data_IF_384252541981
#
_entry.id   IF_384252541981
#
_cell.length_a   1.000
_cell.length_b   1.000
_cell.length_c   1.000
_cell.angle_alpha   90.00
_cell.angle_beta   90.00
_cell.angle_gamma   90.00
#
_symmetry.space_group_name_H-M   'P 1'
#
loop_
_entity.id
_entity.type
_entity.pdbx_description
1 polymer ?
#
# COMPACT_ATOMS: atom_id res chain seq x y z
N UNK A 1 -82.85 12.16 -75.14
CA UNK A 1 -82.48 11.71 -74.03
C UNK A 1 -80.82 12.26 -73.95
N UNK A 2 -80.89 13.27 -73.38
CA UNK A 2 -79.87 14.31 -72.85
C UNK A 2 -79.69 14.76 -71.87
N UNK A 3 -80.44 14.74 -71.17
CA UNK A 3 -80.45 15.13 -70.13
C UNK A 3 -80.32 14.31 -68.56
N UNK A 4 -80.09 13.49 -68.38
CA UNK A 4 -79.87 12.74 -67.18
C UNK A 4 -77.99 12.80 -67.59
N UNK A 5 -76.97 12.68 -68.71
CA UNK A 5 -75.64 13.08 -68.54
C UNK A 5 -75.31 14.24 -68.36
N UNK A 6 -75.86 15.19 -67.96
CA UNK A 6 -75.38 16.29 -67.37
C UNK A 6 -75.88 16.12 -65.95
N UNK A 7 -76.49 15.65 -65.50
CA UNK A 7 -76.83 15.61 -63.61
C UNK A 7 -76.40 15.18 -63.41
N UNK A 8 -75.26 13.74 -64.12
CA UNK A 8 -74.68 12.93 -63.39
C UNK A 8 -72.78 13.70 -63.34
N UNK A 9 -72.43 14.72 -64.32
CA UNK A 9 -70.96 15.53 -64.33
C UNK A 9 -71.70 16.10 -63.19
N UNK A 10 -72.48 17.12 -62.69
CA UNK A 10 -72.65 17.67 -61.67
C UNK A 10 -72.59 16.82 -60.38
N UNK A 11 -72.89 16.00 -60.31
CA UNK A 11 -72.77 15.20 -58.85
C UNK A 11 -71.48 14.76 -58.53
N UNK A 12 -71.10 14.32 -59.87
CA UNK A 12 -69.40 14.24 -59.88
C UNK A 12 -68.56 14.91 -59.13
N UNK A 13 -68.49 15.88 -59.50
CA UNK A 13 -68.14 17.44 -58.95
C UNK A 13 -68.24 17.59 -57.18
N UNK A 14 -69.57 18.05 -57.02
CA UNK A 14 -70.05 17.69 -56.03
C UNK A 14 -69.31 16.72 -55.10
N UNK A 15 -69.60 15.66 -55.12
CA UNK A 15 -69.30 14.50 -54.15
C UNK A 15 -67.20 14.16 -54.23
N UNK A 16 -66.72 14.38 -55.90
CA UNK A 16 -65.36 14.04 -55.61
C UNK A 16 -64.38 15.08 -55.03
N UNK A 17 -64.89 16.63 -54.95
CA UNK A 17 -64.16 17.37 -54.73
C UNK A 17 -63.83 17.62 -53.32
N UNK A 18 -64.80 17.31 -52.34
CA UNK A 18 -64.99 17.60 -50.88
C UNK A 18 -64.14 16.20 -50.53
N UNK A 19 -64.50 15.34 -50.99
CA UNK A 19 -63.49 14.14 -50.56
C UNK A 19 -61.98 14.00 -51.18
N UNK A 20 -61.60 14.38 -52.21
CA UNK A 20 -60.00 15.05 -52.43
C UNK A 20 -60.13 15.96 -51.56
N UNK A 21 -60.35 16.85 -51.05
CA UNK A 21 -60.64 17.82 -50.02
C UNK A 21 -59.84 17.31 -48.37
N UNK A 22 -61.25 16.16 -48.32
CA UNK A 22 -60.72 15.94 -46.66
C UNK A 22 -59.68 14.62 -46.62
N UNK A 23 -59.48 14.04 -48.01
CA UNK A 23 -57.96 13.38 -48.14
C UNK A 23 -56.91 13.73 -47.74
N UNK A 24 -56.72 15.07 -48.63
CA UNK A 24 -55.81 16.12 -48.49
C UNK A 24 -55.49 16.90 -46.99
N UNK A 25 -56.30 16.94 -46.28
CA UNK A 25 -56.69 17.18 -44.53
C UNK A 25 -56.13 16.05 -44.07
N UNK A 26 -56.86 14.75 -44.17
CA UNK A 26 -56.22 13.69 -43.26
C UNK A 26 -54.83 13.60 -43.49
N UNK A 27 -54.24 13.46 -44.63
CA UNK A 27 -52.74 13.32 -44.97
C UNK A 27 -51.98 14.54 -44.23
N UNK A 28 -52.29 15.96 -44.23
CA UNK A 28 -51.51 16.71 -43.29
C UNK A 28 -52.10 16.57 -42.18
N UNK A 29 -53.06 16.04 -41.15
CA UNK A 29 -53.28 15.65 -39.81
C UNK A 29 -51.98 14.33 -39.42
N UNK A 30 -52.12 13.59 -40.70
CA UNK A 30 -50.95 12.17 -39.99
C UNK A 30 -49.72 12.80 -40.40
N UNK A 31 -49.19 13.21 -41.20
CA UNK A 31 -48.41 13.95 -40.99
C UNK A 31 -47.91 14.94 -40.09
N UNK A 32 -48.46 15.76 -39.34
CA UNK A 32 -48.47 16.57 -37.80
C UNK A 32 -48.65 15.74 -36.76
N UNK A 33 -48.96 14.33 -36.87
CA UNK A 33 -48.70 13.12 -35.81
C UNK A 33 -47.78 12.66 -36.03
N UNK A 34 -46.34 12.56 -37.23
CA UNK A 34 -45.74 12.22 -37.42
C UNK A 34 -45.62 10.49 -37.74
N UNK A 35 -47.31 10.68 -38.38
CA UNK A 35 -47.54 8.58 -39.26
C UNK A 35 -47.09 8.95 -40.37
N UNK A 36 -46.11 8.90 -41.36
CA UNK A 36 -45.75 9.23 -42.33
C UNK A 36 -46.18 8.11 -43.36
N UNK A 37 -47.28 8.21 -43.49
CA UNK A 37 -48.32 7.01 -44.69
C UNK A 37 -48.25 7.53 -45.62
N UNK A 38 -47.58 8.88 -46.72
CA UNK A 38 -47.57 9.24 -48.02
C UNK A 38 -46.79 10.44 -47.78
N UNK A 39 -45.86 10.47 -49.04
CA UNK A 39 -44.73 11.30 -49.53
C UNK A 39 -46.06 12.36 -50.59
N UNK A 40 -46.35 13.68 -49.42
CA UNK A 40 -46.67 14.52 -50.86
C UNK A 40 -45.51 15.16 -52.09
N UNK A 41 -46.18 15.05 -53.48
CA UNK A 41 -45.28 15.01 -54.22
C UNK A 41 -45.25 16.65 -54.80
N UNK A 42 -45.46 17.90 -53.47
CA UNK A 42 -45.21 19.11 -53.93
C UNK A 42 -45.54 19.84 -52.62
N UNK A 43 -44.94 19.19 -51.44
CA UNK A 43 -44.95 19.94 -50.05
C UNK A 43 -43.10 19.33 -49.57
N UNK A 44 -42.52 19.45 -50.21
CA UNK A 44 -40.92 19.66 -49.55
C UNK A 44 -40.55 20.33 -48.38
N UNK A 45 -40.81 19.87 -47.45
CA UNK A 45 -40.22 20.30 -46.30
C UNK A 45 -39.10 19.65 -45.78
N UNK A 46 -38.33 19.35 -46.64
CA UNK A 46 -37.28 19.28 -46.00
C UNK A 46 -36.50 19.85 -44.83
N UNK A 47 -36.93 20.01 -43.66
CA UNK A 47 -36.18 20.42 -42.93
C UNK A 47 -34.77 19.88 -42.59
N UNK A 48 -33.96 20.51 -43.31
CA UNK A 48 -32.57 19.99 -42.43
C UNK A 48 -32.37 20.57 -41.15
N UNK A 49 -32.44 19.78 -40.18
CA UNK A 49 -32.84 20.07 -38.89
C UNK A 49 -31.15 20.11 -38.43
N UNK A 50 -30.68 21.14 -38.45
CA UNK A 50 -29.05 21.62 -38.21
C UNK A 50 -28.75 21.02 -36.43
N UNK A 51 -29.89 20.80 -36.04
CA UNK A 51 -29.61 20.59 -34.34
C UNK A 51 -29.55 19.24 -34.30
N UNK A 52 -29.75 17.98 -35.13
CA UNK A 52 -29.13 16.39 -34.99
C UNK A 52 -28.27 16.55 -35.47
N UNK A 53 -27.60 16.78 -36.16
CA UNK A 53 -26.12 16.89 -37.02
C UNK A 53 -25.24 17.98 -35.38
N UNK A 54 -25.56 19.13 -35.12
CA UNK A 54 -24.75 19.14 -33.62
C UNK A 54 -25.11 18.65 -32.37
N UNK A 55 -26.45 17.28 -32.26
CA UNK A 55 -26.67 16.73 -31.27
C UNK A 55 -25.40 15.36 -31.69
N UNK A 56 -25.46 15.16 -33.04
CA UNK A 56 -24.75 13.98 -33.19
C UNK A 56 -23.05 14.31 -32.82
N UNK A 57 -22.75 15.29 -33.48
CA UNK A 57 -21.09 15.84 -32.54
C UNK A 57 -21.44 15.92 -31.42
N UNK A 58 -22.11 16.16 -30.33
CA UNK A 58 -22.00 16.43 -29.53
C UNK A 58 -22.07 15.05 -28.51
N UNK A 59 -22.34 13.97 -29.26
CA UNK A 59 -22.48 12.75 -28.17
C UNK A 59 -21.45 12.36 -28.58
N UNK A 60 -21.15 12.16 -29.99
CA UNK A 60 -19.60 11.50 -30.15
C UNK A 60 -18.36 12.40 -29.46
N UNK A 61 -18.83 13.71 -29.17
CA UNK A 61 -17.12 13.74 -28.16
C UNK A 61 -17.71 13.70 -26.40
N UNK A 62 -19.46 13.31 -25.91
CA UNK A 62 -19.43 12.79 -25.01
C UNK A 62 -18.80 11.52 -24.98
N UNK A 63 -18.89 10.57 -25.92
CA UNK A 63 -18.56 8.89 -25.93
C UNK A 63 -17.13 8.92 -25.82
N UNK A 64 -16.07 10.03 -26.47
CA UNK A 64 -14.90 9.78 -26.66
C UNK A 64 -14.24 10.20 -25.25
N UNK A 65 -14.95 10.98 -23.99
CA UNK A 65 -14.96 11.59 -22.87
C UNK A 65 -14.89 10.27 -22.08
N UNK A 66 -16.01 9.83 -21.89
CA UNK A 66 -16.57 8.51 -21.34
C UNK A 66 -15.65 7.34 -21.57
N UNK A 67 -15.21 7.37 -22.85
CA UNK A 67 -14.12 6.24 -23.01
C UNK A 67 -12.81 6.43 -22.20
N UNK A 68 -12.50 7.94 -22.29
CA UNK A 68 -11.05 7.98 -21.91
C UNK A 68 -11.33 8.59 -20.63
N UNK A 69 -12.46 8.15 -19.22
CA UNK A 69 -12.85 8.39 -17.87
C UNK A 69 -12.74 6.66 -17.96
N UNK A 70 -13.15 5.94 -18.63
CA UNK A 70 -13.33 4.82 -18.11
C UNK A 70 -11.93 4.06 -18.54
N UNK A 71 -11.17 4.44 -19.12
CA UNK A 71 -9.65 4.24 -19.06
C UNK A 71 -9.13 4.57 -17.80
N UNK A 72 -9.26 6.11 -17.61
CA UNK A 72 -8.63 6.39 -16.37
C UNK A 72 -8.56 5.58 -15.11
N UNK A 73 -10.45 5.19 -14.86
CA UNK A 73 -10.81 4.64 -13.92
C UNK A 73 -10.23 3.11 -13.61
N UNK A 74 -9.86 2.89 -14.61
CA UNK A 74 -9.73 1.37 -14.90
C UNK A 74 -8.09 1.79 -14.53
N UNK A 75 -6.85 2.19 -15.07
CA UNK A 75 -5.80 2.74 -14.48
C UNK A 75 -5.78 2.81 -13.04
N UNK A 76 -6.45 3.60 -12.33
CA UNK A 76 -6.60 4.28 -11.07
C UNK A 76 -6.82 3.23 -10.54
N UNK A 77 -7.83 2.20 -11.13
CA UNK A 77 -8.11 1.18 -9.77
C UNK A 77 -6.91 0.22 -9.68
N UNK A 78 -6.28 -0.51 -11.06
CA UNK A 78 -5.08 -1.26 -11.19
C UNK A 78 -4.18 -0.50 -10.56
N UNK A 79 -3.32 0.54 -9.64
CA UNK A 79 -2.79 1.58 -9.38
C UNK A 79 -2.87 1.54 -8.11
N UNK A 80 -4.49 1.50 -7.57
CA UNK A 80 -4.78 1.58 -6.73
C UNK A 80 -4.88 0.16 -5.58
N UNK A 81 -4.97 -1.10 -6.30
CA UNK A 81 -4.67 -2.47 -6.02
C UNK A 81 -3.08 -2.73 -5.94
N UNK A 82 -2.30 -2.51 -7.10
CA UNK A 82 -0.77 -2.35 -6.65
C UNK A 82 -0.02 -1.77 -5.67
N UNK A 83 -0.86 -0.04 -5.28
CA UNK A 83 -0.46 0.34 -3.81
C UNK A 83 -0.91 -0.70 -2.40
N UNK A 84 -1.72 -0.98 -2.88
CA UNK A 84 -2.30 -1.82 -1.66
C UNK A 84 -1.78 -3.22 -1.34
N UNK A 85 -1.41 -3.76 -2.20
CA UNK A 85 -0.28 -5.10 -2.12
C UNK A 85 1.12 -4.61 -1.60
N UNK A 86 1.39 -3.54 -2.13
CA UNK A 86 3.13 -3.15 -1.79
C UNK A 86 2.54 -2.31 -0.49
N UNK A 87 1.83 -2.01 0.24
CA UNK A 87 1.63 -1.92 1.78
C UNK A 87 0.88 -3.05 2.19
N UNK A 88 0.30 -3.52 2.17
CA UNK A 88 0.54 -5.54 2.57
C UNK A 88 1.19 -5.91 2.68
N UNK A 89 2.51 -5.97 2.06
CA UNK A 89 4.16 -6.44 1.76
C UNK A 89 4.80 -5.73 2.99
N UNK A 90 4.62 -4.18 2.72
CA UNK A 90 5.61 -3.93 3.75
C UNK A 90 4.86 -3.77 5.07
N UNK A 91 3.93 -3.98 5.14
CA UNK A 91 3.56 -4.23 6.93
C UNK A 91 3.39 -5.29 7.38
N UNK A 92 3.13 -6.63 6.47
CA UNK A 92 3.97 -7.82 6.61
C UNK A 92 5.64 -7.55 6.70
N UNK A 93 6.27 -7.10 6.46
CA UNK A 93 8.12 -6.61 6.65
C UNK A 93 7.79 -6.08 7.95
N UNK A 94 7.64 -5.15 8.24
CA UNK A 94 7.60 -4.33 9.64
C UNK A 94 7.26 -5.24 10.01
N UNK A 95 6.29 -6.29 10.79
CA UNK A 95 5.95 -7.14 11.52
C UNK A 95 7.28 -8.26 11.58
N UNK A 96 8.09 -8.27 10.69
CA UNK A 96 8.93 -9.69 11.07
C UNK A 96 10.16 -8.53 11.61
N UNK A 97 10.31 -7.44 11.15
CA UNK A 97 11.44 -6.62 11.87
C UNK A 97 10.96 -6.24 13.07
N UNK A 98 10.04 -6.08 13.72
CA UNK A 98 9.29 -5.97 14.89
C UNK A 98 9.45 -6.87 15.84
N UNK A 99 9.35 -8.41 15.16
CA UNK A 99 9.71 -9.41 15.85
C UNK A 99 11.28 -10.36 15.98
N UNK A 100 11.61 -9.62 15.08
CA UNK A 100 13.08 -9.88 15.11
C UNK A 100 14.23 -9.07 15.77
N UNK A 101 13.38 -7.49 16.28
CA UNK A 101 13.86 -6.75 16.70
C UNK A 101 13.70 -7.24 18.53
N UNK A 102 12.70 -7.20 18.52
CA UNK A 102 12.24 -8.43 20.11
C UNK A 102 13.04 -9.34 20.29
N UNK A 103 13.34 -10.25 19.38
CA UNK A 103 13.96 -11.78 19.87
C UNK A 103 15.69 -10.76 20.12
N UNK A 104 16.33 -9.90 19.46
CA UNK A 104 17.35 -9.42 19.73
C UNK A 104 17.42 -8.42 20.97
N UNK A 105 16.66 -7.84 21.44
CA UNK A 105 16.45 -7.12 22.81
C UNK A 105 16.39 -7.73 23.35
N UNK A 106 15.47 -9.52 23.63
CA UNK A 106 15.34 -10.03 24.76
C UNK A 106 17.02 -10.95 24.98
N UNK A 107 17.47 -10.94 23.77
CA UNK A 107 19.11 -11.98 24.09
C UNK A 107 20.17 -10.91 24.19
N UNK A 108 19.90 -9.93 24.14
CA UNK A 108 20.68 -8.51 24.59
C UNK A 108 20.74 -8.39 25.92
N UNK A 109 19.20 -8.27 26.69
CA UNK A 109 18.78 -8.44 28.41
C UNK A 109 19.33 -9.37 28.73
N UNK A 110 19.42 -10.84 28.36
CA UNK A 110 19.62 -12.04 28.45
C UNK A 110 21.25 -12.14 28.70
N UNK A 111 21.83 -11.45 27.74
CA UNK A 111 23.64 -11.24 27.70
C UNK A 111 24.12 -10.37 28.58
N UNK A 112 23.24 -9.12 28.68
CA UNK A 112 23.57 -8.34 29.82
C UNK A 112 23.56 -8.05 31.64
N UNK A 113 22.52 -9.33 31.59
CA UNK A 113 22.10 -9.99 32.79
C UNK A 113 23.25 -10.88 33.34
N UNK A 114 23.60 -11.96 32.45
CA UNK A 114 24.77 -13.03 32.76
C UNK A 114 26.14 -12.33 32.65
N UNK A 115 26.26 -11.14 31.88
CA UNK A 115 27.72 -10.16 32.11
C UNK A 115 27.77 -9.73 33.31
N UNK A 116 26.91 -9.17 33.90
CA UNK A 116 26.32 -8.27 34.99
C UNK A 116 27.05 -9.26 36.60
N UNK A 117 26.16 -10.55 36.31
CA UNK A 117 25.92 -11.56 37.51
C UNK A 117 27.57 -11.92 37.42
N UNK A 118 28.35 -12.53 36.24
CA UNK A 118 29.75 -12.78 36.54
C UNK A 118 30.12 -11.74 37.23
N UNK A 119 30.08 -10.31 36.27
CA UNK A 119 30.49 -9.77 36.93
C UNK A 119 30.81 -9.46 38.52
N UNK A 120 29.59 -9.53 38.94
CA UNK A 120 29.12 -9.50 40.59
C UNK A 120 29.70 -10.69 41.66
N UNK A 121 29.97 -11.54 40.45
CA UNK A 121 30.41 -12.81 41.24
C UNK A 121 32.04 -12.96 41.58
N UNK A 122 32.97 -12.21 40.23
CA UNK A 122 34.16 -11.99 40.43
C UNK A 122 34.42 -10.77 41.35
N UNK A 123 33.64 -9.63 41.28
CA UNK A 123 34.26 -9.14 42.17
C UNK A 123 33.64 -9.12 43.87
N UNK A 124 32.88 -9.83 43.80
CA UNK A 124 32.49 -10.74 45.06
C UNK A 124 33.80 -11.62 46.05
N UNK A 125 34.70 -12.23 44.51
CA UNK A 125 35.87 -13.35 45.07
C UNK A 125 36.60 -12.63 45.34
N UNK A 126 36.75 -10.86 44.52
CA UNK A 126 37.94 -10.15 44.72
C UNK A 126 37.60 -9.89 45.78
N UNK A 127 36.87 -9.12 46.61
CA UNK A 127 36.65 -8.44 47.76
C UNK A 127 36.85 -9.92 49.22
N UNK A 128 36.58 -11.19 48.92
CA UNK A 128 36.64 -12.06 49.87
C UNK A 128 38.34 -12.19 49.73
N UNK A 129 39.15 -12.26 48.62
CA UNK A 129 40.88 -12.69 48.55
C UNK A 129 41.49 -11.01 49.78
N UNK A 130 40.51 -9.42 49.13
CA UNK A 130 41.67 -8.54 49.63
C UNK A 130 41.48 -8.53 50.83
N UNK A 131 40.38 -8.84 51.62
CA UNK A 131 40.15 -9.04 52.79
C UNK A 131 40.98 -10.21 53.91
N UNK A 132 41.55 -11.11 53.20
CA UNK A 132 42.02 -12.32 53.38
C UNK A 132 43.72 -12.12 53.69
N UNK A 133 44.22 -12.77 54.16
CA UNK A 133 45.79 -12.71 54.67
C UNK A 133 46.75 -13.19 53.16
N UNK A 134 47.69 -11.87 52.96
CA UNK A 134 48.40 -12.19 51.77
C UNK A 134 48.41 -13.52 51.25
N UNK A 135 49.30 -14.14 51.54
CA UNK A 135 50.00 -15.52 51.59
C UNK A 135 49.31 -16.41 51.59
N UNK A 136 47.65 -16.50 52.33
CA UNK A 136 46.86 -17.51 52.50
C UNK A 136 45.82 -17.24 51.00
N UNK A 137 45.59 -15.95 50.42
CA UNK A 137 45.13 -15.58 48.98
C UNK A 137 45.69 -16.16 47.88
N UNK A 138 47.19 -16.23 47.88
CA UNK A 138 48.50 -16.08 47.21
C UNK A 138 48.45 -17.82 46.95
N UNK A 139 48.05 -18.56 47.92
CA UNK A 139 48.55 -19.76 48.27
C UNK A 139 47.04 -20.54 47.18
N UNK A 140 45.68 -20.13 47.31
CA UNK A 140 44.71 -20.51 46.75
C UNK A 140 44.80 -19.73 45.08
N UNK A 141 45.02 -18.45 44.96
CA UNK A 141 44.93 -18.01 43.53
C UNK A 141 46.14 -18.44 42.65
N UNK A 142 47.41 -19.21 43.14
CA UNK A 142 48.00 -19.51 42.37
C UNK A 142 47.24 -20.97 41.40
N UNK A 143 46.62 -22.05 42.57
CA UNK A 143 45.80 -22.48 41.95
C UNK A 143 44.66 -22.29 40.53
N UNK A 144 44.53 -21.15 40.16
CA UNK A 144 43.77 -20.99 39.27
C UNK A 144 44.30 -20.61 37.90
N UNK A 145 44.07 -20.62 36.88
CA UNK A 145 44.46 -20.40 34.89
C UNK A 145 44.59 -19.06 35.39
N UNK A 146 45.83 -18.27 34.52
CA UNK A 146 46.36 -17.04 35.14
C UNK A 146 44.99 -15.89 34.49
N UNK A 147 44.26 -16.25 33.47
CA UNK A 147 43.04 -15.33 33.00
C UNK A 147 42.17 -14.97 33.69
N UNK A 148 41.53 -16.29 34.98
CA UNK A 148 40.95 -16.36 35.84
C UNK A 148 41.80 -15.23 37.36
N UNK A 149 43.04 -15.10 37.67
CA UNK A 149 43.66 -14.42 38.54
C UNK A 149 43.37 -13.17 37.54
N UNK A 150 43.84 -12.79 36.81
CA UNK A 150 43.46 -11.46 36.15
C UNK A 150 42.53 -10.87 36.00
N UNK A 151 41.28 -11.56 35.89
CA UNK A 151 39.86 -11.09 36.07
C UNK A 151 39.60 -10.85 37.19
N UNK A 152 39.86 -11.38 38.39
CA UNK A 152 39.91 -11.09 39.54
C UNK A 152 40.22 -9.73 40.08
N UNK A 153 41.66 -9.61 39.97
CA UNK A 153 42.91 -8.67 40.02
C UNK A 153 42.56 -7.49 39.82
N UNK A 154 41.96 -7.22 38.47
CA UNK A 154 41.06 -6.03 37.87
C UNK A 154 39.76 -5.31 39.27
N UNK A 155 39.73 -6.10 39.66
CA UNK A 155 38.53 -6.10 40.98
C UNK A 155 39.12 -5.50 42.63
N UNK A 156 40.56 -5.73 42.30
CA UNK A 156 41.32 -5.73 43.53
C UNK A 156 41.97 -4.30 43.49
N UNK A 157 42.33 -3.78 44.35
CA UNK A 157 43.07 -2.66 44.59
C UNK A 157 44.69 -2.98 44.64
N UNK A 158 45.41 -2.05 43.59
CA UNK A 158 46.73 -2.54 42.92
C UNK A 158 47.83 -2.66 44.01
N UNK A 159 47.75 -2.20 45.37
CA UNK A 159 48.21 -2.39 46.56
C UNK A 159 48.09 -4.14 46.90
N UNK A 160 47.28 -4.55 47.02
CA UNK A 160 46.92 -5.68 47.56
C UNK A 160 47.10 -6.95 46.10
N UNK A 161 47.07 -6.32 45.18
CA UNK A 161 47.51 -7.25 44.19
C UNK A 161 49.08 -7.36 43.60
N UNK A 162 49.92 -6.24 44.18
CA UNK A 162 51.35 -6.33 44.47
C UNK A 162 51.65 -7.28 45.53
N UNK A 163 51.41 -6.86 46.99
CA UNK A 163 51.37 -7.60 47.75
C UNK A 163 51.35 -9.44 47.87
N UNK A 164 50.33 -9.55 46.97
CA UNK A 164 49.61 -11.01 46.31
C UNK A 164 51.09 -11.41 45.61
N UNK A 165 50.64 -10.97 44.53
CA UNK A 165 51.80 -11.10 43.39
C UNK A 165 53.45 -11.36 44.20
N UNK A 166 53.55 -10.30 44.83
CA UNK A 166 54.67 -10.61 45.59
C UNK A 166 55.56 -12.42 46.22
N UNK A 167 53.92 -12.58 46.24
CA UNK A 167 53.95 -14.39 47.37
C UNK A 167 53.86 -15.10 45.99
N UNK A 168 53.84 -15.31 44.66
CA UNK A 168 53.87 -16.16 43.73
C UNK A 168 55.11 -16.03 43.69
N UNK A 169 55.43 -17.51 42.62
CA UNK A 169 56.79 -18.05 41.74
C UNK A 169 57.01 -16.92 40.63
N UNK A 170 58.32 -16.22 40.85
CA UNK A 170 58.69 -15.25 40.05
C UNK A 170 58.29 -15.49 38.41
N UNK A 171 58.27 -16.49 38.10
CA UNK A 171 58.19 -16.76 36.42
C UNK A 171 56.31 -16.52 36.02
N UNK A 172 55.75 -16.45 37.72
CA UNK A 172 54.28 -16.98 37.16
C UNK A 172 53.72 -15.36 37.41
N UNK A 173 54.36 -14.55 38.36
CA UNK A 173 54.26 -13.18 38.49
C UNK A 173 54.39 -12.54 37.20
N UNK A 174 55.64 -13.18 36.71
CA UNK A 174 55.90 -12.49 35.58
C UNK A 174 54.73 -12.76 34.12
N UNK A 175 54.43 -14.01 33.96
CA UNK A 175 53.71 -14.51 33.28
C UNK A 175 52.48 -13.18 33.24
N UNK A 176 51.52 -13.25 34.06
CA UNK A 176 50.38 -12.78 34.73
C UNK A 176 50.89 -11.23 34.39
N UNK A 177 51.42 -10.26 34.72
CA UNK A 177 51.51 -9.08 34.87
C UNK A 177 51.81 -9.01 33.56
N UNK A 178 52.60 -9.61 32.68
CA UNK A 178 53.05 -9.57 30.51
C UNK A 178 51.77 -9.57 30.04
N UNK A 179 50.56 -10.34 30.67
CA UNK A 179 48.94 -10.78 30.29
C UNK A 179 47.91 -9.62 30.64
N UNK A 180 48.30 -8.84 31.70
CA UNK A 180 47.69 -7.97 32.25
C UNK A 180 48.17 -6.34 31.37
N UNK A 181 49.32 -6.01 30.47
CA UNK A 181 49.40 -4.96 29.75
C UNK A 181 48.97 -5.41 28.76
#
# INVERSE_FOLDING_TARGET
MAITAQKLKMFGYVVVIPLVLAFIIFVLISNALGLDLLPIPFLDLSVQDPAKEELEVIVAEKEEEIKSLESSVSLLSERYDELKESQNAKAKELELWEQDLKELEEQLVEKEEMLNDKKVRIETIADKYSNMRTRDAAAILQELDDDEIIAIFKFMDSDTVSDILSSFEPSRAASITKNMM
#
